data_IF_502562173603
#
_entry.id   IF_502562173603
#
_cell.length_a   1.000
_cell.length_b   1.000
_cell.length_c   1.000
_cell.angle_alpha   90.00
_cell.angle_beta   90.00
_cell.angle_gamma   90.00
#
_symmetry.space_group_name_H-M   'P 1'
#
loop_
_entity.id
_entity.type
_entity.pdbx_description
1 polymer ?
#
# COMPACT_ATOMS: atom_id res chain seq x y z
N UNK A 1 -4.09 -6.42 17.39
CA UNK A 1 -3.09 -5.91 16.08
C UNK A 1 -3.83 -5.65 14.90
N UNK A 2 -4.25 -4.68 14.42
CA UNK A 2 -4.95 -4.94 12.43
C UNK A 2 -3.90 -4.88 11.20
N UNK A 3 -4.12 -4.95 10.27
CA UNK A 3 -3.24 -4.80 9.24
C UNK A 3 -4.22 -4.45 8.01
N UNK A 4 -3.87 -2.93 7.48
CA UNK A 4 -4.43 -2.49 6.50
C UNK A 4 -4.04 -3.48 5.09
N UNK A 5 -4.86 -3.76 4.02
CA UNK A 5 -4.64 -4.36 2.75
C UNK A 5 -4.27 -3.16 2.13
N UNK A 6 -3.88 -2.48 1.36
CA UNK A 6 -4.23 -1.45 0.04
C UNK A 6 -4.04 -2.22 -1.31
N UNK A 7 -4.78 -1.73 -2.07
CA UNK A 7 -4.64 -2.84 -3.66
C UNK A 7 -4.45 -1.10 -4.29
N UNK A 8 -3.31 -1.23 -4.98
CA UNK A 8 -3.29 -0.01 -5.68
C UNK A 8 -2.77 -0.34 -7.25
N UNK A 9 -3.83 0.53 -8.38
CA UNK A 9 -4.13 0.31 -9.73
C UNK A 9 -3.02 2.00 -10.26
N UNK A 10 -1.86 1.28 -11.11
CA UNK A 10 -1.12 2.57 -11.75
C UNK A 10 -1.90 3.69 -12.71
N UNK A 11 -1.95 4.51 -12.49
CA UNK A 11 -2.21 5.82 -13.53
C UNK A 11 -1.78 5.15 -14.90
N UNK A 12 -2.21 5.78 -15.93
CA UNK A 12 -2.48 5.22 -17.34
C UNK A 12 -1.12 5.70 -17.89
N UNK A 13 -0.94 7.03 -17.58
CA UNK A 13 0.72 7.43 -17.96
C UNK A 13 1.55 6.83 -17.64
N UNK A 14 1.80 6.21 -16.69
CA UNK A 14 2.87 5.58 -15.82
C UNK A 14 2.79 3.98 -16.28
N UNK A 15 4.50 3.75 -16.65
CA UNK A 15 4.97 2.28 -17.05
C UNK A 15 5.00 1.32 -15.46
N UNK A 16 4.81 0.49 -15.39
CA UNK A 16 4.88 -0.51 -14.61
C UNK A 16 5.82 -0.48 -13.42
N UNK A 17 7.12 -0.06 -14.15
CA UNK A 17 8.02 -0.09 -13.50
C UNK A 17 8.43 1.06 -13.36
N UNK A 18 8.01 1.83 -13.79
CA UNK A 18 7.86 3.83 -13.17
C UNK A 18 6.95 3.80 -11.76
N UNK A 19 5.89 2.97 -12.19
CA UNK A 19 5.07 3.51 -10.94
C UNK A 19 5.58 2.63 -9.61
N UNK A 20 6.10 1.44 -10.27
CA UNK A 20 6.96 0.36 -8.81
C UNK A 20 7.55 1.17 -8.18
N UNK A 21 8.69 2.19 -9.16
CA UNK A 21 10.00 2.73 -8.40
C UNK A 21 9.32 3.97 -7.58
N UNK A 22 8.25 4.35 -7.96
CA UNK A 22 7.79 6.06 -7.30
C UNK A 22 6.90 5.46 -6.36
N UNK A 23 6.44 4.15 -6.16
CA UNK A 23 5.93 3.86 -4.98
C UNK A 23 7.15 3.37 -4.16
N UNK A 24 7.62 2.54 -3.98
CA UNK A 24 8.48 2.03 -3.16
C UNK A 24 9.44 2.83 -2.59
N UNK A 25 9.79 3.62 -3.70
CA UNK A 25 11.75 4.29 -3.30
C UNK A 25 11.11 5.75 -3.07
N UNK A 26 9.57 6.29 -3.83
CA UNK A 26 9.59 7.72 -3.27
C UNK A 26 8.41 8.02 -2.38
N UNK A 27 7.29 7.01 -2.45
CA UNK A 27 6.13 7.06 -1.80
C UNK A 27 6.32 6.96 -0.32
N UNK A 28 7.55 5.57 -0.19
CA UNK A 28 7.48 5.23 0.99
C UNK A 28 8.94 6.45 2.72
N UNK A 29 9.13 7.40 1.74
CA UNK A 29 10.03 8.54 2.49
C UNK A 29 9.00 9.14 2.99
N UNK A 30 7.55 9.31 2.81
CA UNK A 30 6.24 10.04 3.40
C UNK A 30 5.90 9.07 4.16
N UNK A 31 5.17 7.81 3.77
CA UNK A 31 4.43 6.57 4.48
C UNK A 31 4.96 6.18 5.15
N UNK A 32 6.19 5.66 5.14
CA UNK A 32 7.01 5.02 6.05
C UNK A 32 6.93 5.79 7.52
N UNK A 33 7.04 6.82 7.67
CA UNK A 33 6.95 7.78 8.92
C UNK A 33 5.71 7.76 9.43
N UNK A 34 4.36 6.99 8.55
CA UNK A 34 3.71 7.40 9.68
C UNK A 34 3.19 6.79 11.46
N UNK A 35 2.41 7.72 11.70
CA UNK A 35 2.30 7.87 13.40
C UNK A 35 1.79 6.31 13.85
N UNK A 36 2.64 5.64 14.45
CA UNK A 36 1.96 4.49 14.98
C UNK A 36 2.12 2.57 14.24
N UNK A 37 2.84 3.33 12.90
CA UNK A 37 3.22 2.26 12.25
C UNK A 37 3.91 0.94 12.86
N UNK A 38 3.69 -0.20 12.68
CA UNK A 38 4.46 -1.13 13.31
C UNK A 38 5.33 -2.30 11.92
N UNK A 39 4.51 -2.38 11.57
CA UNK A 39 5.35 -2.87 9.84
C UNK A 39 5.03 -2.75 8.55
N UNK A 40 5.72 -2.50 7.74
CA UNK A 40 5.35 -2.09 6.11
C UNK A 40 5.39 -2.89 5.11
N UNK A 41 4.76 -3.22 4.19
CA UNK A 41 5.53 -3.94 3.38
C UNK A 41 4.64 -3.73 1.54
N UNK A 42 5.62 -3.72 0.97
CA UNK A 42 4.84 -3.21 -0.66
C UNK A 42 5.42 -4.30 -1.34
N UNK A 43 3.91 -5.25 -2.14
CA UNK A 43 4.16 -6.43 -3.01
C UNK A 43 3.76 -6.12 -4.28
N UNK A 44 4.98 -5.85 -5.09
CA UNK A 44 4.77 -5.56 -6.54
C UNK A 44 4.18 -6.69 -7.41
N UNK A 45 3.01 -6.44 -8.22
CA UNK A 45 2.59 -7.70 -9.27
C UNK A 45 3.82 -7.55 -10.56
N UNK A 46 3.99 -9.28 -10.20
CA UNK A 46 4.90 -9.63 -11.33
C UNK A 46 4.81 -9.91 -12.78
N UNK A 47 5.30 -9.68 -13.71
CA UNK A 47 4.72 -9.62 -15.43
C UNK A 47 4.50 -11.60 -15.95
N UNK A 48 4.80 -12.08 -14.69
CA UNK A 48 4.42 -13.73 -15.38
C UNK A 48 2.99 -13.99 -14.70
N UNK A 49 2.09 -13.37 -14.05
CA UNK A 49 1.13 -13.52 -13.67
C UNK A 49 0.23 -14.42 -14.88
N UNK A 50 -0.40 -15.30 -15.02
CA UNK A 50 -1.12 -15.85 -16.25
C UNK A 50 -3.05 -15.52 -15.76
N UNK A 51 -2.58 -14.22 -16.50
CA UNK A 51 -4.27 -13.72 -16.77
C UNK A 51 -4.04 -13.03 -17.73
N UNK A 52 -5.22 -13.02 -18.37
CA UNK A 52 -5.73 -12.54 -19.78
C UNK A 52 -6.13 -10.94 -19.60
N UNK A 53 -5.84 -10.19 -20.72
CA UNK A 53 -5.87 -8.81 -20.68
C UNK A 53 -4.93 -8.37 -19.20
N UNK A 54 -5.35 -7.12 -18.84
CA UNK A 54 -4.61 -5.89 -17.99
C UNK A 54 -5.19 -6.34 -16.27
N UNK A 55 -3.92 -6.76 -15.48
CA UNK A 55 -3.88 -6.47 -14.46
C UNK A 55 -5.06 -6.01 -14.17
N UNK A 56 -5.71 -6.33 -12.73
CA UNK A 56 -6.88 -5.12 -11.92
C UNK A 56 -6.21 -4.36 -11.29
N UNK A 57 -4.89 -5.16 -10.04
CA UNK A 57 -4.03 -4.01 -9.75
C UNK A 57 -3.05 -4.28 -9.71
N UNK A 58 -1.58 -3.35 -9.68
CA UNK A 58 -0.76 -3.59 -9.94
C UNK A 58 0.41 -3.66 -8.84
N UNK A 59 -0.39 -3.54 -7.43
CA UNK A 59 0.35 -3.99 -6.34
C UNK A 59 -0.54 -4.22 -4.89
N UNK A 60 -0.14 -4.36 -3.77
CA UNK A 60 -0.89 -4.15 -2.61
C UNK A 60 0.68 -3.78 -1.49
N UNK A 61 -0.36 -3.19 -0.51
CA UNK A 61 0.64 -2.82 1.03
C UNK A 61 -0.22 -3.12 2.21
N UNK A 62 1.15 -3.35 2.56
CA UNK A 62 0.36 -4.40 3.87
C UNK A 62 0.63 -3.32 5.13
N UNK A 63 -0.05 -2.91 5.95
CA UNK A 63 0.74 -1.70 6.87
C UNK A 63 0.06 -2.64 8.36
N UNK A 64 0.82 -2.52 9.52
CA UNK A 64 0.27 -3.24 10.33
C UNK A 64 0.28 -2.06 12.10
N UNK A 65 -0.99 -2.10 12.28
CA UNK A 65 -1.38 -0.83 13.77
C UNK A 65 -1.43 -1.89 14.57
N UNK A 66 -1.41 -1.43 16.11
CA UNK A 66 -2.04 -1.56 16.95
C UNK A 66 -3.99 -2.11 17.21
N UNK A 67 -4.21 -1.07 16.77
CA UNK A 67 -5.17 -1.18 16.42
C UNK A 67 -6.08 -0.32 15.42
N UNK A 68 -7.24 -0.42 15.31
CA UNK A 68 -8.11 0.76 14.27
C UNK A 68 -8.14 2.16 14.62
N UNK A 69 -7.81 2.81 16.03
CA UNK A 69 -7.64 3.94 16.12
C UNK A 69 -6.68 4.34 15.99
N UNK A 70 -5.22 3.38 16.37
CA UNK A 70 -4.09 3.98 15.83
C UNK A 70 -4.14 4.21 14.37
N UNK A 71 -4.70 3.44 14.17
CA UNK A 71 -4.59 3.39 12.34
C UNK A 71 -5.46 4.73 11.51
N UNK A 72 -6.62 5.01 12.38
CA UNK A 72 -7.17 6.05 12.11
C UNK A 72 -6.74 7.30 12.43
N UNK A 73 -5.84 7.24 13.29
CA UNK A 73 -5.28 8.67 14.24
C UNK A 73 -4.04 8.73 12.89
N UNK A 74 -3.18 8.05 12.73
CA UNK A 74 -2.30 7.87 11.73
C UNK A 74 -2.51 8.46 10.65
N UNK A 75 -3.91 7.93 9.76
CA UNK A 75 -3.67 8.62 8.28
C UNK A 75 -4.67 10.05 8.23
N UNK A 76 -5.32 10.18 9.60
CA UNK A 76 -5.66 11.96 10.12
C UNK A 76 -4.41 12.83 10.44
N UNK A 77 -3.38 12.24 10.60
CA UNK A 77 -2.23 13.23 10.76
C UNK A 77 -1.75 13.75 9.84
N UNK A 78 -0.90 14.90 9.95
CA UNK A 78 -0.03 15.57 8.73
C UNK A 78 0.66 13.84 7.64
N UNK A 79 1.39 13.58 8.77
CA UNK A 79 2.35 12.73 7.41
C UNK A 79 1.02 11.67 6.63
N UNK A 80 0.05 11.60 7.23
CA UNK A 80 -0.99 10.66 6.56
C UNK A 80 -2.09 11.32 5.74
N UNK A 81 -2.12 12.71 5.62
CA UNK A 81 -2.54 13.34 4.90
C UNK A 81 -1.56 13.50 3.95
N UNK A 82 -0.60 13.98 3.82
CA UNK A 82 0.53 14.06 2.92
C UNK A 82 1.14 13.05 2.08
N UNK A 83 0.91 11.61 3.20
CA UNK A 83 1.42 10.02 2.05
C UNK A 83 -0.53 9.96 1.11
N UNK A 84 -1.43 10.24 1.57
CA UNK A 84 -2.81 10.31 0.58
C UNK A 84 -2.64 11.53 -0.43
N UNK A 85 -1.91 12.53 -0.15
CA UNK A 85 -2.46 13.26 -1.48
C UNK A 85 -1.06 12.77 -2.42
N UNK A 86 0.60 12.72 -1.68
CA UNK A 86 1.24 11.45 -3.12
C UNK A 86 0.94 10.63 -3.64
N UNK A 87 0.00 9.33 -2.63
CA UNK A 87 -0.85 8.36 -3.76
C UNK A 87 -1.37 8.64 -4.57
N UNK A 88 -2.36 9.73 -4.62
CA UNK A 88 -3.18 10.23 -5.55
C UNK A 88 -1.92 10.58 -6.66
N UNK A 89 -1.08 11.33 -7.05
CA UNK A 89 -0.41 11.76 -7.66
C UNK A 89 -0.10 10.32 -8.57
N UNK A 90 0.46 8.79 -7.91
CA UNK A 90 1.13 8.08 -9.33
C UNK A 90 -0.51 6.49 -9.35
N UNK A 91 -1.23 6.54 -8.08
CA UNK A 91 -2.56 5.71 -8.29
C UNK A 91 -3.48 6.13 -9.02
N UNK A 92 -3.96 5.53 -10.13
CA UNK A 92 -5.63 5.78 -10.46
C UNK A 92 -6.64 5.47 -9.59
N UNK A 93 -6.25 4.03 -9.11
CA UNK A 93 -7.49 3.22 -8.01
C UNK A 93 -6.28 2.91 -7.37
N UNK A 94 -7.10 2.96 -5.83
CA UNK A 94 -6.59 2.82 -4.52
C UNK A 94 -7.60 2.14 -3.57
N UNK A 95 -7.57 0.60 -3.01
CA UNK A 95 -9.04 0.34 -2.43
C UNK A 95 -7.92 -0.05 -1.22
N UNK A 96 -8.76 0.44 0.07
CA UNK A 96 -8.51 0.09 1.42
C UNK A 96 -9.19 -1.19 2.27
N UNK A 97 -8.48 -1.95 2.47
CA UNK A 97 -9.46 -3.00 3.71
C UNK A 97 -8.96 -3.39 4.94
N UNK A 98 -9.46 -3.09 6.07
CA UNK A 98 -8.97 -3.44 7.11
C UNK A 98 -9.40 -4.55 7.70
N UNK A 99 -7.96 -5.73 8.34
CA UNK A 99 -7.91 -7.09 8.38
C UNK A 99 -7.77 -7.53 9.51
N UNK A 100 -7.78 -8.53 10.06
CA UNK A 100 -7.36 -9.12 11.13
C UNK A 100 -6.45 -10.81 10.72
N UNK A 101 -5.29 -10.17 10.60
CA UNK A 101 -4.42 -11.52 10.65
C UNK A 101 -4.40 -12.76 10.64
N UNK A 102 -4.30 -13.63 10.19
CA UNK A 102 -4.17 -14.90 10.99
C UNK A 102 -3.35 -15.41 9.92
N UNK A 103 -2.02 -16.10 10.72
CA UNK A 103 -1.27 -16.51 10.53
C UNK A 103 -0.96 -18.55 10.48
N UNK A 104 -1.70 -19.08 9.50
CA UNK A 104 -1.54 -19.97 9.21
C UNK A 104 -0.67 -21.23 8.94
N UNK A 105 0.37 -20.63 8.53
CA UNK A 105 2.08 -20.70 8.22
C UNK A 105 2.92 -19.53 8.28
N UNK A 106 3.82 -19.42 8.96
CA UNK A 106 4.70 -18.27 8.86
C UNK A 106 5.76 -18.55 7.65
N UNK A 107 5.95 -17.99 7.53
CA UNK A 107 7.41 -17.77 6.06
C UNK A 107 8.41 -18.10 6.77
N UNK A 108 8.42 -18.23 8.05
CA UNK A 108 9.83 -18.29 8.16
C UNK A 108 9.47 -18.93 9.99
#
# INVERSE_FOLDING_TARGET
MIKLIALLKRKPELSREEFARRWVEEHTKISARLPGLIDYRINIAIPEQEITGELPYDGTAELWFESVEAMRAAFASEIGQAAGADGDLFAAVRLHIYTEEHIIKPVK
#
